data_IF_932069559638
#
_entry.id   IF_932069559638
#
_cell.length_a   1.000
_cell.length_b   1.000
_cell.length_c   1.000
_cell.angle_alpha   90.00
_cell.angle_beta   90.00
_cell.angle_gamma   90.00
#
_symmetry.space_group_name_H-M   'P 1'
#
loop_
_entity.id
_entity.type
_entity.pdbx_description
1 polymer ?
#
# COMPACT_ATOMS: atom_id res chain seq x y z
N UNK A 1 -38.78 13.66 3.90
CA UNK A 1 -38.80 12.59 4.89
C UNK A 1 -38.91 11.42 5.08
N UNK A 2 -37.35 10.94 5.20
CA UNK A 2 -37.02 9.79 5.38
C UNK A 2 -37.29 8.80 6.07
N UNK A 3 -37.49 7.20 5.62
CA UNK A 3 -37.85 6.25 6.74
C UNK A 3 -37.01 5.63 7.70
N UNK A 4 -37.03 6.01 8.96
CA UNK A 4 -36.22 5.12 9.72
C UNK A 4 -35.70 4.14 9.42
N UNK A 5 -35.79 3.02 8.44
CA UNK A 5 -34.62 1.96 7.84
C UNK A 5 -34.15 2.53 6.64
N UNK A 6 -34.58 3.43 6.14
CA UNK A 6 -32.91 3.91 4.91
C UNK A 6 -32.14 4.56 5.74
N UNK A 7 -32.12 5.13 6.32
CA UNK A 7 -30.55 5.52 7.38
C UNK A 7 -30.20 4.39 7.65
N UNK A 8 -30.25 3.47 8.03
CA UNK A 8 -29.52 2.52 8.85
C UNK A 8 -29.65 1.71 7.93
N UNK A 9 -29.66 1.33 6.79
CA UNK A 9 -28.94 0.20 5.60
C UNK A 9 -27.98 1.13 4.66
N UNK A 10 -28.40 2.38 4.38
CA UNK A 10 -27.23 3.06 4.05
C UNK A 10 -25.87 3.11 5.21
N UNK A 11 -26.24 3.73 6.46
CA UNK A 11 -24.86 3.18 7.10
C UNK A 11 -24.07 2.09 7.27
N UNK A 12 -24.84 0.45 7.17
CA UNK A 12 -24.80 -0.09 7.11
C UNK A 12 -23.65 -0.72 6.10
N UNK A 13 -23.84 0.02 4.83
CA UNK A 13 -23.28 -0.22 3.68
C UNK A 13 -21.64 0.37 3.58
N UNK A 14 -21.76 1.85 4.40
CA UNK A 14 -20.83 2.22 4.43
C UNK A 14 -19.89 1.48 5.15
N UNK A 15 -20.41 1.08 6.53
CA UNK A 15 -19.53 0.20 7.40
C UNK A 15 -18.88 -1.20 6.56
N UNK A 16 -19.46 -1.76 5.77
CA UNK A 16 -18.75 -2.94 5.12
C UNK A 16 -17.60 -2.64 4.05
N UNK A 17 -18.24 -1.43 3.18
CA UNK A 17 -17.12 -0.93 2.50
C UNK A 17 -15.64 -0.47 2.98
N UNK A 18 -15.69 0.05 4.33
CA UNK A 18 -14.90 0.52 5.24
C UNK A 18 -14.21 -0.82 5.37
N UNK A 19 -14.99 -1.98 6.01
CA UNK A 19 -13.96 -3.20 6.45
C UNK A 19 -13.13 -3.79 5.49
N UNK A 20 -13.88 -3.96 4.28
CA UNK A 20 -13.30 -4.43 3.28
C UNK A 20 -11.85 -3.75 2.37
N UNK A 21 -12.16 -2.43 2.61
CA UNK A 21 -10.91 -1.23 2.20
C UNK A 21 -9.93 -2.04 3.47
N UNK A 22 -10.12 -1.78 4.34
CA UNK A 22 -9.39 -2.05 5.37
C UNK A 22 -8.38 -3.61 4.90
N UNK A 23 -9.42 -4.06 5.49
CA UNK A 23 -8.71 -5.69 5.33
C UNK A 23 -7.91 -5.98 3.55
N UNK A 24 -8.11 -5.17 2.48
CA UNK A 24 -7.85 -4.94 1.40
C UNK A 24 -6.58 -4.45 1.31
N UNK A 25 -6.17 -3.49 2.27
CA UNK A 25 -5.35 -2.23 2.44
C UNK A 25 -4.62 -3.15 3.33
N UNK A 26 -4.48 -3.88 4.18
CA UNK A 26 -3.89 -4.51 5.58
C UNK A 26 -3.57 -5.65 4.32
N UNK A 27 -3.70 -6.92 3.42
CA UNK A 27 -3.41 -7.70 2.72
C UNK A 27 -2.32 -7.06 1.93
N UNK A 28 -2.32 -6.06 0.76
CA UNK A 28 -1.55 -5.39 0.07
C UNK A 28 -0.69 -4.59 0.55
N UNK A 29 -0.89 -4.42 2.26
CA UNK A 29 0.02 -3.37 2.37
C UNK A 29 1.62 -4.48 3.16
N UNK A 30 0.98 -5.70 3.71
CA UNK A 30 1.68 -6.54 3.89
C UNK A 30 2.85 -7.22 3.19
N UNK A 31 2.02 -7.13 1.85
CA UNK A 31 2.95 -7.60 0.79
C UNK A 31 3.99 -6.52 0.13
N UNK A 32 3.47 -5.38 0.39
CA UNK A 32 4.32 -3.78 0.05
C UNK A 32 5.69 -4.32 0.77
N UNK A 33 5.29 -4.34 2.25
CA UNK A 33 6.02 -3.81 3.27
C UNK A 33 7.24 -5.07 3.20
N UNK A 34 6.87 -6.79 2.71
CA UNK A 34 7.17 -7.74 2.39
C UNK A 34 8.69 -7.64 1.09
N UNK A 35 7.63 -7.62 0.34
CA UNK A 35 8.56 -7.06 -1.11
C UNK A 35 9.37 -5.81 -1.17
N UNK A 36 9.48 -4.57 -0.55
CA UNK A 36 10.21 -3.64 -0.45
C UNK A 36 11.39 -4.08 0.42
N UNK A 37 11.17 -4.60 1.52
CA UNK A 37 12.02 -5.52 2.82
C UNK A 37 13.08 -6.10 1.97
N UNK A 38 13.19 -6.96 1.09
CA UNK A 38 13.43 -8.11 -0.23
C UNK A 38 13.91 -7.06 -0.73
N UNK A 39 14.16 -6.11 -1.27
CA UNK A 39 14.42 -5.54 -2.66
C UNK A 39 15.59 -4.83 -1.51
N UNK A 40 14.94 -3.51 -0.74
CA UNK A 40 16.19 -3.54 -0.14
C UNK A 40 17.22 -3.95 0.53
N UNK A 41 16.92 -4.80 1.07
CA UNK A 41 18.08 -6.14 1.64
C UNK A 41 18.97 -6.90 0.96
N UNK A 42 18.10 -7.13 -0.35
CA UNK A 42 19.01 -7.40 -1.67
C UNK A 42 20.31 -6.00 -1.87
N UNK A 43 19.87 -4.95 -2.04
CA UNK A 43 20.65 -3.77 -2.40
C UNK A 43 21.69 -3.58 -1.05
N UNK A 44 21.29 -3.38 -0.10
CA UNK A 44 21.85 -2.72 1.38
C UNK A 44 22.30 -3.93 2.74
N UNK A 45 22.14 -5.06 2.02
CA UNK A 45 22.62 -6.20 3.01
C UNK A 45 23.83 -6.52 3.34
N UNK A 46 23.97 -7.47 4.57
CA UNK A 46 25.45 -7.48 4.56
C UNK A 46 25.32 -9.30 3.89
N UNK A 47 26.46 -9.22 2.96
CA UNK A 47 27.26 -10.38 2.27
C UNK A 47 25.91 -10.73 0.85
N UNK A 48 26.45 -11.98 0.43
CA UNK A 48 25.82 -11.83 -1.23
C UNK A 48 24.46 -12.66 -0.84
N UNK A 49 23.51 -11.62 -0.24
CA UNK A 49 22.06 -11.97 -0.55
C UNK A 49 21.52 -12.25 -1.55
N UNK A 50 21.86 -11.97 -2.79
CA UNK A 50 21.46 -11.15 -3.90
C UNK A 50 22.55 -11.76 -5.32
N UNK A 51 22.96 -12.62 -5.41
CA UNK A 51 23.53 -12.70 -6.73
C UNK A 51 23.51 -12.61 -7.70
N UNK A 52 22.03 -12.55 -8.10
CA UNK A 52 21.86 -12.16 -9.79
C UNK A 52 21.00 -11.10 -9.69
N UNK A 53 20.58 -10.45 -8.78
CA UNK A 53 19.64 -9.25 -8.43
C UNK A 53 18.34 -9.88 -8.76
N UNK A 54 17.72 -10.61 -8.18
CA UNK A 54 16.27 -10.99 -8.64
C UNK A 54 15.89 -10.85 -7.42
N UNK A 55 15.94 -10.74 -6.29
CA UNK A 55 15.33 -10.08 -5.09
C UNK A 55 15.27 -8.83 -5.41
N UNK A 56 16.07 -8.02 -5.84
CA UNK A 56 15.85 -6.54 -6.25
C UNK A 56 15.09 -6.06 -6.87
N UNK A 57 14.81 -6.95 -8.42
CA UNK A 57 14.30 -6.61 -9.34
C UNK A 57 13.04 -7.12 -8.83
N UNK A 58 12.59 -8.20 -9.06
CA UNK A 58 11.09 -9.10 -8.76
C UNK A 58 10.90 -8.29 -7.22
N UNK A 59 11.11 -7.90 -6.44
CA UNK A 59 10.93 -7.44 -4.78
C UNK A 59 10.36 -5.83 -5.69
N UNK A 60 10.98 -5.06 -5.87
CA UNK A 60 11.19 -3.83 -6.25
C UNK A 60 9.89 -3.43 -7.46
N UNK A 61 9.92 -4.76 -8.21
CA UNK A 61 8.08 -4.61 -9.17
C UNK A 61 6.93 -5.03 -8.05
N UNK A 62 7.14 -6.33 -7.33
CA UNK A 62 5.98 -6.25 -6.77
C UNK A 62 5.91 -5.38 -5.63
N UNK A 63 6.44 -5.15 -4.73
CA UNK A 63 6.47 -3.16 -4.13
C UNK A 63 5.80 -2.18 -4.74
N UNK A 64 6.00 -2.02 -6.50
CA UNK A 64 5.40 -1.06 -6.88
C UNK A 64 3.98 -1.75 -6.89
N UNK A 65 3.40 -2.38 -7.55
CA UNK A 65 2.47 -2.83 -7.48
C UNK A 65 1.68 -3.12 -6.28
N UNK A 66 1.97 -3.84 -5.39
CA UNK A 66 1.17 -4.25 -3.98
C UNK A 66 1.20 -2.57 -3.22
N UNK A 67 2.39 -1.41 -3.00
CA UNK A 67 2.15 -0.12 -2.54
C UNK A 67 1.11 0.72 -3.08
N UNK A 68 1.20 0.74 -4.43
CA UNK A 68 0.15 1.24 -5.19
C UNK A 68 -1.19 1.23 -4.96
N UNK A 69 -1.75 -0.12 -4.55
CA UNK A 69 -2.93 -0.82 -4.39
C UNK A 69 -3.20 -0.55 -2.44
N UNK A 70 -2.20 -0.74 -1.79
CA UNK A 70 -2.40 -0.10 -0.91
C UNK A 70 -2.27 1.61 -0.63
N UNK A 71 -1.72 2.37 -1.38
CA UNK A 71 -1.98 3.62 -1.23
C UNK A 71 -2.98 4.05 -1.43
N UNK A 72 -4.27 3.77 -2.86
CA UNK A 72 -5.35 4.05 -3.24
C UNK A 72 -6.21 3.59 -2.14
N UNK A 73 -6.27 2.16 -1.70
CA UNK A 73 -7.33 1.72 -1.32
C UNK A 73 -7.54 1.96 0.10
N UNK A 74 -5.86 2.04 1.24
CA UNK A 74 -6.04 2.48 2.32
C UNK A 74 -6.63 3.71 3.34
N UNK A 75 -6.65 4.88 2.18
CA UNK A 75 -7.64 5.71 2.77
C UNK A 75 -9.54 5.67 2.63
N UNK A 76 -9.49 4.33 1.96
CA UNK A 76 -11.23 4.55 1.87
C UNK A 76 -11.77 3.63 3.38
N UNK A 77 -10.27 2.98 4.10
CA UNK A 77 -11.24 2.87 5.06
C UNK A 77 -11.20 3.49 6.05
N UNK A 78 -10.97 5.01 6.01
CA UNK A 78 -11.11 6.09 6.97
C UNK A 78 -12.40 6.80 6.64
N UNK A 79 -13.10 7.32 7.73
CA UNK A 79 -14.38 8.50 7.30
C UNK A 79 -13.59 9.45 5.98
N UNK A 80 -14.84 9.67 5.72
CA UNK A 80 -14.44 10.57 4.13
C UNK A 80 -14.21 12.16 4.18
N UNK A 81 -14.37 12.91 5.50
CA UNK A 81 -13.47 13.84 6.32
C UNK A 81 -12.16 13.79 6.07
N UNK A 82 -11.54 12.76 6.13
CA UNK A 82 -9.83 12.05 6.18
C UNK A 82 -9.18 11.87 4.78
N UNK A 83 -10.29 11.55 3.66
CA UNK A 83 -9.95 11.05 2.68
C UNK A 83 -8.81 11.93 1.58
N UNK A 84 -9.22 13.13 1.77
CA UNK A 84 -8.16 13.84 1.25
C UNK A 84 -6.80 13.85 1.86
N UNK A 85 -6.18 14.11 3.02
CA UNK A 85 -5.57 13.76 4.14
C UNK A 85 -4.42 12.72 3.62
N UNK A 86 -5.33 11.38 3.99
CA UNK A 86 -4.97 10.18 3.58
C UNK A 86 -4.84 10.00 2.49
N UNK A 87 -5.39 9.98 1.42
CA UNK A 87 -4.82 10.26 -0.05
C UNK A 87 -2.94 11.03 -0.36
N UNK A 88 -3.03 12.34 0.48
CA UNK A 88 -1.68 12.64 0.14
C UNK A 88 -0.79 12.06 0.58
N UNK A 89 -1.52 11.90 2.34
CA UNK A 89 -0.56 10.63 2.68
C UNK A 89 0.56 9.21 2.42
N UNK A 90 -0.85 9.03 2.08
CA UNK A 90 -0.81 7.46 1.61
C UNK A 90 -0.01 7.22 -0.15
N UNK A 91 -0.15 8.64 -0.79
CA UNK A 91 0.82 8.41 -2.18
C UNK A 91 1.68 9.36 -1.69
N UNK A 92 2.11 10.18 -0.98
CA UNK A 92 3.32 10.62 -0.79
C UNK A 92 3.93 9.56 -0.01
N UNK A 93 3.66 8.96 0.39
CA UNK A 93 4.58 7.77 1.04
C UNK A 93 4.76 6.53 0.07
N UNK A 94 4.03 5.97 -0.60
CA UNK A 94 4.78 5.42 -1.90
C UNK A 94 5.43 5.80 -2.70
N UNK A 95 5.20 7.27 -3.37
CA UNK A 95 6.07 7.89 -4.33
C UNK A 95 7.70 8.14 -3.78
N UNK A 96 7.27 8.35 -2.39
CA UNK A 96 8.84 8.46 -2.07
C UNK A 96 9.92 6.71 -1.79
N UNK A 97 8.82 5.95 -1.02
CA UNK A 97 9.44 4.76 -1.24
C UNK A 97 9.96 3.80 -2.93
N UNK A 98 8.81 4.28 -4.27
CA UNK A 98 9.12 3.58 -5.11
C UNK A 98 10.32 4.79 -5.63
N UNK A 99 10.85 5.93 -5.64
CA UNK A 99 12.09 6.75 -5.91
C UNK A 99 12.70 5.89 -5.04
N UNK A 100 13.01 5.83 -3.67
CA UNK A 100 13.81 4.89 -3.62
C UNK A 100 14.29 3.17 -4.24
N UNK A 101 12.99 2.48 -4.13
CA UNK A 101 13.26 1.43 -5.10
C UNK A 101 13.90 1.45 -6.32
N UNK A 102 13.41 2.45 -7.38
CA UNK A 102 14.21 2.81 -8.35
C UNK A 102 15.60 2.99 -8.57
N UNK A 103 16.40 4.48 -7.40
CA UNK A 103 17.35 4.66 -6.97
C UNK A 103 18.26 3.36 -6.37
N UNK A 104 17.80 2.37 -5.74
CA UNK A 104 18.06 1.30 -5.67
C UNK A 104 18.70 0.15 -6.79
N UNK A 105 17.64 0.17 -7.65
CA UNK A 105 17.58 -0.57 -8.94
C UNK A 105 18.63 0.24 -9.70
N UNK A 106 18.67 1.71 -10.12
CA UNK A 106 19.50 1.79 -10.76
C UNK A 106 20.91 1.62 -10.28
N UNK A 107 21.20 1.95 -9.27
CA UNK A 107 22.67 2.27 -8.24
C UNK A 107 23.46 0.86 -8.23
N UNK A 108 22.47 -0.17 -8.12
CA UNK A 108 22.53 -1.83 -8.16
C UNK A 108 24.59 -2.09 -8.79
#
# INVERSE_FOLDING_TARGET
MSTPGESQGAGAGILVVRVLAGVVAAGTGLVFLLTAWVAFSSRFGLGSQDPHGYGLLFGAAAAVVAGFLTAVVLPLAFPRRSWSRGYSITLLTFAAVAVLLVAAVLTA
#
